data_IF_488498514106
#
_entry.id   IF_488498514106
#
_cell.length_a   1.000
_cell.length_b   1.000
_cell.length_c   1.000
_cell.angle_alpha   90.00
_cell.angle_beta   90.00
_cell.angle_gamma   90.00
#
_symmetry.space_group_name_H-M   'P 1'
#
loop_
_entity.id
_entity.type
_entity.pdbx_description
1 polymer ?
#
# COMPACT_ATOMS: atom_id res chain seq x y z
N UNK A 1 -39.70 16.43 -17.47
CA UNK A 1 -37.83 16.80 -17.78
C UNK A 1 -37.09 15.74 -16.46
N UNK A 2 -37.71 14.81 -15.87
CA UNK A 2 -37.34 14.47 -14.99
C UNK A 2 -36.05 13.19 -15.20
N UNK A 3 -36.29 12.49 -16.09
CA UNK A 3 -35.64 11.45 -16.26
C UNK A 3 -34.15 11.23 -16.77
N UNK A 4 -34.07 12.73 -17.59
CA UNK A 4 -32.37 13.19 -18.22
C UNK A 4 -31.24 13.16 -16.81
N UNK A 5 -31.78 13.52 -15.94
CA UNK A 5 -31.07 13.74 -14.69
C UNK A 5 -30.84 12.84 -13.61
N UNK A 6 -31.27 11.79 -13.48
CA UNK A 6 -31.17 10.65 -12.94
C UNK A 6 -30.01 9.27 -13.74
N UNK A 7 -29.69 9.97 -15.07
CA UNK A 7 -29.09 9.15 -15.80
C UNK A 7 -27.73 9.75 -15.52
N UNK A 8 -27.60 10.79 -15.48
CA UNK A 8 -26.26 11.60 -15.18
C UNK A 8 -25.54 11.24 -13.32
N UNK A 9 -26.49 11.09 -12.65
CA UNK A 9 -25.65 10.68 -11.07
C UNK A 9 -25.71 9.55 -11.49
N UNK A 10 -25.59 8.12 -12.00
CA UNK A 10 -25.80 7.19 -12.27
C UNK A 10 -24.03 6.95 -12.86
N UNK A 11 -24.16 7.91 -14.02
CA UNK A 11 -22.78 7.64 -14.83
C UNK A 11 -21.38 8.11 -13.79
N UNK A 12 -21.94 8.98 -13.00
CA UNK A 12 -20.75 9.73 -11.89
C UNK A 12 -20.81 8.59 -10.79
N UNK A 13 -21.46 7.98 -10.28
CA UNK A 13 -21.54 6.83 -9.23
C UNK A 13 -20.32 5.74 -9.65
N UNK A 14 -20.78 5.68 -11.47
CA UNK A 14 -19.75 4.50 -11.64
C UNK A 14 -17.74 4.64 -11.79
N UNK A 15 -17.61 5.95 -12.21
CA UNK A 15 -16.24 6.40 -12.43
C UNK A 15 -15.67 6.45 -11.10
N UNK A 16 -16.26 6.72 -9.82
CA UNK A 16 -15.17 6.40 -8.64
C UNK A 16 -15.02 5.02 -8.25
N UNK A 17 -15.88 4.03 -8.50
CA UNK A 17 -15.93 2.29 -7.67
C UNK A 17 -14.44 2.19 -9.15
N UNK A 18 -14.65 2.67 -10.30
CA UNK A 18 -13.63 1.86 -11.41
C UNK A 18 -12.06 2.48 -10.71
N UNK A 19 -11.80 3.55 -10.56
CA UNK A 19 -11.03 3.85 -9.93
C UNK A 19 -10.04 2.87 -8.79
N UNK A 20 -11.12 2.49 -8.02
CA UNK A 20 -10.24 1.69 -6.56
C UNK A 20 -10.49 0.52 -7.13
N UNK A 21 -10.76 -0.15 -8.03
CA UNK A 21 -10.59 -1.63 -8.84
C UNK A 21 -9.16 -1.67 -9.36
N UNK A 22 -8.78 -0.67 -9.94
CA UNK A 22 -7.34 -0.69 -10.63
C UNK A 22 -6.13 -1.06 -9.19
N UNK A 23 -6.36 -0.60 -7.95
CA UNK A 23 -5.21 -0.61 -7.32
C UNK A 23 -5.73 -1.93 -6.17
N UNK A 24 -6.90 -2.94 -6.56
CA UNK A 24 -6.95 -3.98 -6.23
C UNK A 24 -5.61 -4.94 -6.33
N UNK A 25 -5.12 -5.49 -5.30
CA UNK A 25 -3.67 -6.80 -5.78
C UNK A 25 -3.25 -6.75 -4.74
N UNK A 26 -2.29 -8.03 -4.65
CA UNK A 26 -1.52 -8.02 -3.56
C UNK A 26 0.18 -7.37 -4.25
N UNK A 27 0.76 -6.68 -3.57
CA UNK A 27 1.88 -6.16 -4.05
C UNK A 27 3.23 -6.83 -2.81
N UNK A 28 4.35 -6.56 -3.51
CA UNK A 28 5.92 -7.15 -2.72
C UNK A 28 6.48 -6.13 -3.29
N UNK A 29 7.78 -5.27 -1.97
CA UNK A 29 8.56 -5.05 -1.92
C UNK A 29 9.72 -5.53 -2.90
N UNK A 30 9.54 -4.48 -4.32
CA UNK A 30 10.87 -5.28 -5.17
C UNK A 30 11.78 -5.24 -4.86
N UNK A 31 12.87 -6.30 -4.80
CA UNK A 31 14.40 -6.24 -4.51
C UNK A 31 14.96 -5.12 -5.48
N UNK A 32 16.07 -5.02 -5.24
CA UNK A 32 17.01 -3.89 -5.29
C UNK A 32 17.92 -4.26 -7.30
N UNK A 33 17.69 -3.47 -8.14
CA UNK A 33 18.26 -3.46 -8.92
C UNK A 33 20.32 -3.30 -8.81
N UNK A 34 20.59 -4.18 -9.38
CA UNK A 34 22.34 -3.84 -8.74
C UNK A 34 22.87 -2.42 -8.90
N UNK A 35 22.09 -1.60 -10.11
CA UNK A 35 22.57 -0.16 -10.28
C UNK A 35 21.95 0.88 -8.70
N UNK A 36 20.91 0.59 -8.39
CA UNK A 36 20.13 0.78 -7.37
C UNK A 36 21.23 0.93 -5.62
N UNK A 37 21.90 -0.45 -5.74
CA UNK A 37 22.57 -0.81 -4.48
C UNK A 37 23.81 -0.21 -4.94
N UNK A 38 24.40 0.56 -6.23
CA UNK A 38 25.27 1.22 -6.41
C UNK A 38 25.20 2.52 -6.01
N UNK A 39 24.01 3.41 -6.33
CA UNK A 39 24.08 4.94 -6.44
C UNK A 39 23.40 4.60 -5.35
N UNK A 40 22.61 4.12 -4.21
CA UNK A 40 21.96 4.20 -2.84
C UNK A 40 23.05 5.45 -1.98
N UNK A 41 24.37 5.35 -2.01
CA UNK A 41 24.66 6.24 -1.49
C UNK A 41 24.57 8.09 -1.96
N UNK A 42 24.32 8.08 -3.32
CA UNK A 42 23.82 9.63 -3.80
C UNK A 42 22.68 9.75 -4.01
N UNK A 43 21.64 8.96 -3.56
CA UNK A 43 20.07 9.53 -3.23
C UNK A 43 19.80 9.94 -1.79
N UNK A 44 21.04 9.95 -1.00
CA UNK A 44 19.72 10.91 -0.06
C UNK A 44 19.26 9.60 0.46
N UNK A 45 19.27 8.18 0.26
CA UNK A 45 18.16 7.70 1.22
C UNK A 45 19.12 6.86 2.39
N UNK A 46 18.73 6.81 3.45
CA UNK A 46 19.49 6.11 4.56
C UNK A 46 19.53 4.30 4.56
N UNK A 47 18.23 4.02 3.90
CA UNK A 47 17.62 2.28 4.22
C UNK A 47 17.11 2.23 3.26
N UNK A 48 16.32 0.92 2.88
CA UNK A 48 15.41 1.01 2.12
C UNK A 48 14.78 -0.90 2.91
N UNK A 49 13.10 -0.79 2.84
CA UNK A 49 12.39 -1.84 3.74
C UNK A 49 12.25 -3.06 2.47
N UNK A 50 12.93 -4.09 2.71
CA UNK A 50 12.48 -5.40 2.03
C UNK A 50 11.77 -6.55 2.87
N UNK A 51 11.50 -7.27 2.44
CA UNK A 51 10.26 -8.47 2.08
C UNK A 51 9.17 -8.11 2.87
N UNK A 52 8.80 -7.07 2.56
CA UNK A 52 7.26 -6.39 2.77
C UNK A 52 5.98 -6.74 1.96
N UNK A 53 4.68 -7.51 2.08
CA UNK A 53 4.07 -7.55 1.17
C UNK A 53 2.67 -6.84 1.91
N UNK A 54 1.97 -6.49 0.49
CA UNK A 54 0.41 -5.50 0.82
C UNK A 54 -0.73 -6.30 -0.02
N UNK A 55 -1.62 -6.86 0.59
CA UNK A 55 -3.07 -7.46 0.02
C UNK A 55 -3.81 -6.45 -0.03
N UNK A 56 -4.72 -5.75 -1.12
CA UNK A 56 -5.01 -4.83 -0.97
C UNK A 56 -6.73 -5.30 -1.73
N UNK A 57 -8.18 -5.70 -0.78
CA UNK A 57 -9.16 -6.27 -1.31
C UNK A 57 -10.17 -5.30 -1.60
N UNK A 58 -11.17 -6.00 -2.33
CA UNK A 58 -11.94 -5.34 -2.91
C UNK A 58 -13.15 -4.73 -2.07
N UNK A 59 -12.97 -5.70 -0.75
CA UNK A 59 -14.17 -5.07 0.37
C UNK A 59 -13.41 -3.54 0.76
N UNK A 60 -12.57 -2.75 0.56
CA UNK A 60 -11.54 -1.85 1.44
C UNK A 60 -10.67 -2.54 2.73
N UNK A 61 -10.80 -3.54 2.55
CA UNK A 61 -9.68 -4.34 3.66
C UNK A 61 -8.33 -4.73 3.35
N UNK A 62 -7.39 -4.21 3.89
CA UNK A 62 -6.16 -4.95 3.56
C UNK A 62 -5.32 -5.38 4.57
N UNK A 63 -4.30 -6.52 4.22
CA UNK A 63 -3.18 -7.36 5.12
C UNK A 63 -2.04 -6.29 4.71
N UNK A 64 -1.34 -5.93 5.11
CA UNK A 64 0.21 -5.28 5.24
C UNK A 64 1.32 -6.37 6.38
N UNK A 65 1.86 -7.12 5.45
CA UNK A 65 2.81 -8.13 6.52
C UNK A 65 4.17 -7.65 6.12
N UNK A 66 4.99 -7.76 7.02
CA UNK A 66 6.10 -6.76 7.10
C UNK A 66 7.03 -8.58 7.63
N UNK A 67 8.74 -8.24 7.68
CA UNK A 67 9.26 -9.14 8.24
C UNK A 67 9.24 -9.10 9.73
N UNK A 68 8.96 -8.49 10.59
CA UNK A 68 8.19 -8.37 11.90
C UNK A 68 6.62 -8.43 12.27
N UNK A 69 5.81 -7.83 11.64
CA UNK A 69 4.64 -7.37 11.95
C UNK A 69 3.56 -8.05 10.51
N UNK A 70 2.37 -8.45 10.69
CA UNK A 70 0.65 -8.38 10.28
C UNK A 70 0.48 -7.26 10.82
N UNK A 71 -0.15 -6.66 9.93
CA UNK A 71 -0.39 -5.35 10.30
C UNK A 71 -2.34 -5.89 8.86
N UNK A 72 -2.90 -5.23 9.95
CA UNK A 72 -4.25 -5.29 9.25
C UNK A 72 -5.39 -4.02 9.24
N UNK A 73 -6.37 -3.99 8.69
CA UNK A 73 -7.37 -3.31 8.56
C UNK A 73 -8.45 -2.30 7.31
N UNK A 74 -8.33 -1.51 7.08
CA UNK A 74 -9.10 -0.73 5.84
C UNK A 74 -7.88 0.44 4.99
N UNK A 75 -8.45 0.51 4.33
CA UNK A 75 -7.57 1.26 2.99
C UNK A 75 -8.54 2.04 2.33
N UNK A 76 -8.27 3.14 1.94
CA UNK A 76 -8.86 4.13 0.84
C UNK A 76 -7.97 4.50 0.24
N UNK A 77 -8.57 5.31 -1.32
CA UNK A 77 -7.30 5.96 -1.69
C UNK A 77 -8.45 7.19 -2.00
N UNK A 78 -7.58 8.49 -2.87
CA UNK A 78 -7.59 9.55 -3.83
C UNK A 78 -7.05 9.40 -4.87
N UNK A 79 -6.60 10.23 -5.77
CA UNK A 79 -6.11 10.33 -7.12
C UNK A 79 -4.82 10.55 -7.21
N UNK A 80 -4.05 10.73 -5.90
CA UNK A 80 -2.52 10.21 -5.41
C UNK A 80 -1.97 9.58 -4.53
N UNK A 81 -3.09 9.06 -3.65
CA UNK A 81 -2.17 8.82 -2.32
C UNK A 81 -3.53 7.49 -1.90
N UNK A 82 -2.97 6.69 -1.65
CA UNK A 82 -3.58 5.21 -0.32
C UNK A 82 -3.35 5.42 0.93
N UNK A 83 -4.32 5.37 1.38
CA UNK A 83 -4.23 5.36 3.32
C UNK A 83 -4.62 4.41 3.78
N UNK A 84 -3.71 3.85 4.33
CA UNK A 84 -4.18 2.41 5.67
C UNK A 84 -4.70 3.03 6.79
N UNK A 85 -5.86 2.73 7.42
CA UNK A 85 -6.45 3.08 8.45
C UNK A 85 -5.80 1.51 9.03
N UNK A 86 -5.10 1.47 10.39
CA UNK A 86 -4.54 0.24 11.08
C UNK A 86 -5.39 -0.20 11.99
N UNK A 87 -6.03 -1.62 12.12
CA UNK A 87 -6.96 -2.47 12.98
C UNK A 87 -6.36 -2.81 13.68
N UNK A 88 -5.33 -3.84 14.10
CA UNK A 88 -4.65 -4.59 14.47
C UNK A 88 -3.20 -4.55 13.42
N UNK A 89 -2.03 -4.68 15.08
CA UNK A 89 -0.62 -4.88 14.38
C UNK A 89 -0.12 -5.45 15.17
N UNK A 90 0.19 -7.15 15.05
CA UNK A 90 0.48 -8.03 15.55
C UNK A 90 1.95 -8.63 15.27
N UNK A 91 2.54 -9.05 15.91
CA UNK A 91 3.92 -9.56 15.44
C UNK A 91 3.93 -10.82 15.11
N UNK A 92 4.53 -11.31 13.94
CA UNK A 92 4.69 -12.47 13.12
C UNK A 92 4.49 -14.07 14.17
N UNK A 93 5.59 -13.58 14.24
CA UNK A 93 6.03 -14.83 15.41
C UNK A 93 7.42 -15.06 15.94
N UNK A 94 7.34 -14.39 16.98
CA UNK A 94 8.76 -13.51 17.44
C UNK A 94 8.88 -14.16 19.26
N UNK A 95 9.48 -14.16 19.47
CA UNK A 95 9.65 -13.84 21.37
C UNK A 95 8.72 -12.58 21.30
N UNK A 96 8.64 -11.50 21.03
CA UNK A 96 7.54 -10.33 21.27
C UNK A 96 6.40 -11.14 21.60
N UNK A 97 6.15 -11.33 20.56
CA UNK A 97 4.19 -11.84 20.54
C UNK A 97 4.27 -13.35 22.20
N UNK A 98 5.32 -13.77 22.17
CA UNK A 98 5.36 -14.51 23.61
C UNK A 98 5.12 -14.22 24.80
N UNK A 99 5.69 -12.81 24.97
CA UNK A 99 5.84 -11.83 25.85
C UNK A 99 5.30 -11.00 26.09
N UNK A 100 3.82 -11.03 25.65
CA UNK A 100 1.86 -10.36 25.60
C UNK A 100 2.94 -8.64 24.85
N UNK A 101 3.97 -8.84 24.02
CA UNK A 101 4.11 -7.25 23.37
C UNK A 101 3.00 -7.34 22.27
N UNK A 102 2.38 -5.79 22.45
CA UNK A 102 1.37 -5.62 21.71
C UNK A 102 2.31 -4.31 20.68
N UNK A 103 2.21 -4.87 19.39
CA UNK A 103 2.84 -3.53 18.43
C UNK A 103 1.94 -2.37 18.83
N UNK A 104 2.72 -1.31 18.31
CA UNK A 104 2.09 0.24 18.65
C UNK A 104 1.04 -0.08 17.32
N UNK A 105 0.14 0.46 17.63
CA UNK A 105 -1.20 1.24 16.54
C UNK A 105 -0.96 2.75 16.19
N UNK A 106 -0.56 2.85 15.10
CA UNK A 106 -0.52 4.21 14.84
C UNK A 106 -1.96 4.90 14.73
N UNK A 107 -1.86 6.25 15.32
CA UNK A 107 -3.50 6.69 15.14
C UNK A 107 -3.83 7.52 14.06
N UNK A 108 -2.81 7.99 13.14
CA UNK A 108 -2.92 8.59 11.96
C UNK A 108 -2.82 7.33 10.73
N UNK A 109 -3.28 7.57 10.07
CA UNK A 109 -3.40 6.29 8.89
C UNK A 109 -1.98 6.66 8.08
N UNK A 110 -1.68 5.33 7.13
CA UNK A 110 -0.08 5.27 6.63
C UNK A 110 -0.63 5.66 5.32
N UNK A 111 -0.41 6.57 5.12
CA UNK A 111 -0.52 7.05 3.18
C UNK A 111 0.86 6.74 2.55
N UNK A 112 0.34 6.05 0.59
CA UNK A 112 1.39 5.85 0.32
C UNK A 112 1.05 7.02 -1.06
N UNK A 113 1.96 7.45 -1.92
CA UNK A 113 2.14 7.67 -3.08
C UNK A 113 1.41 6.95 -3.63
N UNK A 114 0.63 7.19 -4.98
CA UNK A 114 0.56 6.41 -6.03
C UNK A 114 1.77 6.57 -7.29
N UNK A 115 2.20 5.56 -7.69
CA UNK A 115 2.93 5.59 -8.78
C UNK A 115 2.55 4.90 -10.63
N UNK A 116 3.09 5.49 -10.82
CA UNK A 116 2.63 3.95 -12.48
C UNK A 116 4.07 3.77 -12.87
N UNK A 117 4.49 2.87 -12.97
CA UNK A 117 5.39 2.25 -13.72
C UNK A 117 5.32 0.84 -15.02
N UNK A 118 6.64 1.29 -15.57
CA UNK A 118 6.09 0.58 -17.42
C UNK A 118 5.32 0.25 -17.35
N UNK A 119 4.43 0.35 -18.11
CA UNK A 119 3.40 -0.82 -19.16
C UNK A 119 1.92 -0.47 -17.93
N UNK A 120 1.74 0.91 -17.53
CA UNK A 120 0.33 0.95 -16.63
C UNK A 120 0.67 0.35 -15.18
N UNK A 121 1.55 -0.31 -14.75
CA UNK A 121 1.40 -0.88 -13.32
C UNK A 121 1.96 -0.22 -12.60
N UNK A 122 0.70 0.07 -11.23
CA UNK A 122 0.28 0.56 -10.27
C UNK A 122 1.52 0.30 -9.54
N UNK A 123 2.42 1.69 -8.71
CA UNK A 123 3.57 1.13 -7.78
C UNK A 123 2.74 2.12 -6.68
N UNK A 124 3.13 1.60 -5.29
CA UNK A 124 3.08 2.41 -3.90
C UNK A 124 4.23 2.61 -3.41
N UNK A 125 4.12 4.34 -2.72
CA UNK A 125 5.83 4.40 -2.26
C UNK A 125 5.17 5.63 -1.42
N UNK A 126 6.33 5.17 0.09
CA UNK A 126 6.14 6.28 1.15
C UNK A 126 7.41 6.69 1.03
N UNK A 127 8.16 8.02 1.54
CA UNK A 127 9.11 8.29 2.29
C UNK A 127 8.69 8.18 3.74
N UNK A 128 10.01 7.74 4.75
CA UNK A 128 9.53 7.68 5.99
C UNK A 128 11.03 7.78 6.68
N UNK A 129 11.52 8.35 7.32
CA UNK A 129 12.67 8.82 8.29
C UNK A 129 13.91 8.86 6.82
N UNK A 130 13.82 9.48 5.88
CA UNK A 130 15.08 9.05 4.95
C UNK A 130 15.02 7.62 4.38
N UNK A 131 13.89 6.67 4.14
CA UNK A 131 13.94 5.46 4.04
C UNK A 131 12.99 5.36 2.97
N UNK A 132 13.23 4.82 1.81
CA UNK A 132 12.08 4.68 0.56
C UNK A 132 11.49 3.18 0.80
N UNK A 133 10.45 3.09 0.50
CA UNK A 133 9.43 2.23 0.54
C UNK A 133 8.77 2.24 -0.84
N UNK A 134 9.27 0.64 -1.61
CA UNK A 134 8.28 0.99 -3.04
C UNK A 134 7.85 -0.87 -3.02
N UNK A 135 6.72 -0.57 -2.78
CA UNK A 135 5.89 -1.69 -3.65
C UNK A 135 5.04 -1.54 -4.59
N UNK A 136 5.46 -3.06 -5.77
CA UNK A 136 4.51 -3.04 -6.98
C UNK A 136 4.16 -4.36 -6.70
N UNK A 137 2.77 -4.12 -7.78
CA UNK A 137 1.65 -5.37 -8.17
C UNK A 137 2.70 -6.87 -8.19
N UNK A 138 2.55 -7.66 -7.22
CA UNK A 138 2.91 -9.22 -8.53
C UNK A 138 1.65 -9.56 -9.35
N UNK A 139 2.05 -9.85 -10.62
CA UNK A 139 1.24 -10.14 -11.16
C UNK A 139 1.31 -11.58 -11.05
N UNK A 140 -0.24 -12.63 -11.28
CA UNK A 140 -0.45 -13.73 -11.00
C UNK A 140 0.53 -14.47 -12.36
N UNK A 141 1.16 -15.10 -12.08
CA UNK A 141 1.67 -16.42 -12.94
C UNK A 141 0.65 -17.11 -13.65
#
# INVERSE_FOLDING_TARGET
MVKISLLFVFFLICEACFAQQKLVGHYIISPKTNLQKVFSPLSGFKSYIVGSEITLNRDSSFEYSTCGNIIKGTWSSDADSVYFSIITNEYRTDSLRKYGGKANIPKDPLAFKIGSHKSNKVILYRLFDNTLEILRIEEPD
#
